data_IF_322338353982
#
_entry.id   IF_322338353982
#
_cell.length_a   1.000
_cell.length_b   1.000
_cell.length_c   1.000
_cell.angle_alpha   90.00
_cell.angle_beta   90.00
_cell.angle_gamma   90.00
#
_symmetry.space_group_name_H-M   'P 1'
#
loop_
_entity.id
_entity.type
_entity.pdbx_description
1 polymer ?
#
# COMPACT_ATOMS: atom_id res chain seq x y z
N UNK A 1 -5.28 -7.59 14.41
CA UNK A 1 -5.95 -6.43 15.01
C UNK A 1 -4.41 -5.87 15.92
N UNK A 2 -3.81 -6.44 16.55
CA UNK A 2 -3.15 -5.59 17.60
C UNK A 2 -1.62 -5.14 16.48
N UNK A 3 -1.53 -5.51 15.79
CA UNK A 3 -0.66 -5.41 14.49
C UNK A 3 -1.21 -3.84 13.90
N UNK A 4 -2.35 -4.16 13.30
CA UNK A 4 -3.48 -3.03 12.69
C UNK A 4 -2.89 -1.67 13.94
N UNK A 5 -3.22 -1.78 15.08
CA UNK A 5 -3.90 -0.68 16.18
C UNK A 5 -2.26 -0.26 16.63
N UNK A 6 -1.07 -1.14 16.00
CA UNK A 6 0.87 -0.38 16.51
C UNK A 6 0.57 0.13 14.86
N UNK A 7 -0.01 -0.45 13.89
CA UNK A 7 0.28 0.17 13.00
C UNK A 7 -0.40 1.84 12.37
N UNK A 8 -1.45 1.86 12.56
CA UNK A 8 -2.78 2.95 12.67
C UNK A 8 -3.39 3.63 13.27
N UNK A 9 -3.42 5.01 13.31
CA UNK A 9 -3.66 5.61 14.24
C UNK A 9 -5.50 6.08 14.45
N UNK A 10 -6.20 6.68 15.10
CA UNK A 10 -7.40 6.35 14.95
C UNK A 10 -8.26 6.93 13.90
N UNK A 11 -7.81 8.22 13.22
CA UNK A 11 -7.86 9.09 12.03
C UNK A 11 -7.37 8.10 10.57
N UNK A 12 -6.90 7.16 10.36
CA UNK A 12 -6.35 6.01 9.91
C UNK A 12 -7.72 5.08 9.22
N UNK A 13 -7.87 5.18 7.90
CA UNK A 13 -9.03 4.47 7.70
C UNK A 13 -7.77 2.75 6.89
N UNK A 14 -9.12 1.67 7.33
CA UNK A 14 -8.24 0.16 7.19
C UNK A 14 -9.51 -0.17 5.61
N UNK A 15 -8.94 -0.57 5.16
CA UNK A 15 -9.87 -1.79 3.89
C UNK A 15 -9.80 -3.04 5.12
N UNK A 16 -10.78 -3.57 5.44
CA UNK A 16 -11.05 -4.63 6.10
C UNK A 16 -12.62 -5.35 5.71
N UNK A 17 -12.30 -6.20 4.79
CA UNK A 17 -13.49 -7.28 3.90
C UNK A 17 -14.92 -7.51 4.99
N UNK A 18 -14.23 -8.10 6.10
CA UNK A 18 -15.07 -8.40 7.22
C UNK A 18 -15.61 -7.98 8.64
N UNK A 19 -15.41 -7.27 8.46
CA UNK A 19 -15.54 -5.80 9.47
C UNK A 19 -15.02 -6.48 10.74
N UNK A 20 -13.85 -7.35 11.09
CA UNK A 20 -12.63 -7.64 12.13
C UNK A 20 -12.54 -6.25 12.64
N UNK A 21 -12.07 -5.27 11.84
CA UNK A 21 -11.26 -4.03 12.50
C UNK A 21 -12.62 -3.25 13.25
N UNK A 22 -13.20 -3.23 14.22
CA UNK A 22 -14.06 -2.50 14.85
C UNK A 22 -13.58 -1.53 15.42
N UNK A 23 -12.45 -1.25 15.78
CA UNK A 23 -11.58 -0.49 16.16
C UNK A 23 -11.08 1.03 15.55
N UNK A 24 -11.32 0.70 14.44
CA UNK A 24 -10.38 1.50 13.09
C UNK A 24 -11.42 1.91 12.32
N UNK A 25 -11.33 2.70 11.51
CA UNK A 25 -12.68 3.42 10.76
C UNK A 25 -12.65 2.55 9.17
N UNK A 26 -13.20 2.04 8.71
CA UNK A 26 -13.23 1.35 7.26
C UNK A 26 -13.69 2.12 6.33
N UNK A 27 -12.85 2.16 5.41
CA UNK A 27 -13.04 2.98 4.18
C UNK A 27 -14.24 2.27 3.48
N UNK A 28 -14.63 1.05 3.59
CA UNK A 28 -15.75 0.12 2.97
C UNK A 28 -16.46 -0.04 3.99
N UNK A 29 -17.90 -0.25 4.07
CA UNK A 29 -18.66 -0.22 5.13
C UNK A 29 -19.04 -1.39 4.72
N UNK A 30 -19.92 -2.46 3.22
CA UNK A 30 -20.46 -3.25 3.44
C UNK A 30 -19.29 -4.52 3.50
N UNK A 31 -19.53 -5.64 3.95
CA UNK A 31 -19.34 -6.50 4.71
C UNK A 31 -19.34 -7.56 3.15
N UNK A 32 -18.06 -7.96 2.46
CA UNK A 32 -18.10 -8.58 1.38
C UNK A 32 -18.01 -9.84 1.94
N UNK A 33 -19.32 -10.54 1.37
CA UNK A 33 -19.44 -11.78 1.29
C UNK A 33 -20.49 -12.45 0.56
N UNK A 34 -20.70 -13.68 0.04
CA UNK A 34 -21.53 -13.93 -0.83
C UNK A 34 -22.90 -13.41 -1.69
N UNK A 35 -23.16 -12.67 -0.64
CA UNK A 35 -24.58 -11.57 -1.56
C UNK A 35 -24.01 -10.73 -1.62
N UNK A 36 -23.49 -9.85 -0.89
CA UNK A 36 -22.89 -8.50 -1.70
C UNK A 36 -21.92 -9.09 -2.66
N UNK A 37 -21.18 -9.93 -2.76
CA UNK A 37 -20.48 -10.06 -4.35
C UNK A 37 -21.38 -10.18 -5.20
N UNK A 38 -22.50 -11.53 -4.95
CA UNK A 38 -23.56 -11.45 -6.08
C UNK A 38 -24.73 -10.18 -6.06
N UNK A 39 -24.71 -9.84 -5.10
CA UNK A 39 -25.27 -7.95 -5.52
C UNK A 39 -24.58 -6.98 -6.19
N UNK A 40 -23.10 -7.58 -6.35
CA UNK A 40 -22.53 -6.40 -7.10
C UNK A 40 -22.61 -7.44 -8.83
N UNK A 41 -22.50 -8.23 -8.43
CA UNK A 41 -22.77 -9.54 -9.87
C UNK A 41 -23.49 -9.11 -10.37
N UNK A 42 -25.26 -8.57 -9.93
CA UNK A 42 -26.08 -8.78 -10.57
C UNK A 42 -26.31 -6.55 -10.74
N UNK A 43 -25.30 -5.97 -10.36
CA UNK A 43 -25.54 -4.26 -10.45
C UNK A 43 -26.10 -4.14 -9.10
N UNK A 44 -26.74 -4.46 -8.52
CA UNK A 44 -28.05 -4.51 -8.01
C UNK A 44 -27.20 -3.58 -6.35
N UNK A 45 -25.68 -3.54 -6.41
CA UNK A 45 -24.87 -2.86 -5.58
C UNK A 45 -23.75 -2.29 -6.35
N UNK A 46 -23.26 -1.20 -5.87
CA UNK A 46 -22.29 -0.29 -6.68
C UNK A 46 -20.64 -0.87 -5.95
N UNK A 47 -19.95 -1.25 -7.14
CA UNK A 47 -18.56 -1.89 -6.44
C UNK A 47 -17.55 -1.18 -6.59
N UNK A 48 -17.50 0.36 -5.48
CA UNK A 48 -16.93 1.33 -5.49
C UNK A 48 -15.48 0.85 -3.74
N UNK A 49 -15.41 -0.24 -3.90
CA UNK A 49 -14.33 -0.34 -3.04
C UNK A 49 -12.92 0.22 -2.81
N UNK A 50 -12.37 0.15 -4.46
CA UNK A 50 -11.24 0.72 -4.67
C UNK A 50 -11.51 2.50 -4.42
N UNK A 51 -12.63 2.36 -5.50
CA UNK A 51 -12.42 4.20 -4.86
C UNK A 51 -12.33 4.78 -4.00
N UNK A 52 -13.22 4.70 -2.93
CA UNK A 52 -12.99 4.60 -1.27
C UNK A 52 -11.69 4.51 -0.88
N UNK A 53 -10.66 3.20 -1.36
CA UNK A 53 -9.80 3.34 -0.54
C UNK A 53 -9.02 4.63 -1.14
N UNK A 54 -8.82 4.77 -2.44
CA UNK A 54 -8.10 6.27 -3.01
C UNK A 54 -8.89 7.47 -1.96
N UNK A 55 -10.15 7.46 -2.30
CA UNK A 55 -10.75 8.71 -1.83
C UNK A 55 -10.06 8.91 0.09
N UNK A 56 -9.99 7.82 0.68
CA UNK A 56 -9.89 8.20 1.93
C UNK A 56 -8.43 7.78 2.51
N UNK A 57 -7.51 7.80 1.14
CA UNK A 57 -6.22 7.32 1.45
C UNK A 57 -5.71 6.61 2.27
N UNK A 58 -6.39 5.25 2.02
CA UNK A 58 -6.27 3.95 2.49
C UNK A 58 -5.31 3.08 2.88
N UNK A 59 -4.26 3.11 3.60
CA UNK A 59 -2.78 2.96 3.36
C UNK A 59 -2.76 1.30 4.11
N UNK A 60 -3.90 0.60 4.76
CA UNK A 60 -3.43 -0.51 5.36
C UNK A 60 -4.87 -1.61 4.84
N UNK A 61 -4.58 -2.87 4.74
CA UNK A 61 -5.85 -3.55 4.28
C UNK A 61 -5.50 -5.05 5.05
N UNK A 62 -6.67 -5.12 5.28
CA UNK A 62 -6.39 -6.92 5.67
C UNK A 62 -7.48 -7.71 4.78
N UNK A 63 -7.18 -8.80 4.39
CA UNK A 63 -6.92 -9.45 3.40
C UNK A 63 -7.25 -10.89 4.32
N UNK A 64 -8.75 -11.72 4.39
CA UNK A 64 -8.88 -12.83 5.34
C UNK A 64 -8.58 -14.27 4.10
N UNK A 65 -8.78 -13.75 2.83
CA UNK A 65 -9.32 -14.75 1.93
C UNK A 65 -10.07 -14.33 0.19
N UNK A 66 -10.42 -15.30 -0.31
CA UNK A 66 -10.64 -15.10 -1.76
C UNK A 66 -11.85 -14.01 -1.78
N UNK A 67 -11.33 -13.00 -2.71
CA UNK A 67 -12.31 -11.40 -3.07
C UNK A 67 -12.44 -11.62 -4.57
N UNK A 68 -13.65 -10.57 -4.81
CA UNK A 68 -13.84 -10.40 -6.38
C UNK A 68 -12.39 -10.31 -7.42
N UNK A 69 -12.11 -10.38 -8.05
CA UNK A 69 -11.07 -11.02 -8.86
C UNK A 69 -10.39 -9.74 -9.43
N UNK A 70 -10.80 -8.09 -9.35
CA UNK A 70 -10.80 -6.91 -9.66
C UNK A 70 -9.94 -6.13 -8.09
N UNK A 71 -10.64 -6.32 -6.94
CA UNK A 71 -10.58 -6.20 -5.85
C UNK A 71 -9.34 -6.60 -5.13
N UNK A 72 -8.75 -7.48 -5.54
CA UNK A 72 -8.19 -8.62 -5.12
C UNK A 72 -6.49 -8.09 -6.04
N UNK A 73 -6.78 -7.87 -7.45
CA UNK A 73 -5.59 -7.79 -8.21
C UNK A 73 -5.23 -6.57 -7.86
N UNK A 74 -6.32 -5.41 -7.47
CA UNK A 74 -6.27 -3.55 -6.82
C UNK A 74 -5.14 -4.40 -5.60
N UNK A 75 -5.36 -4.69 -4.72
CA UNK A 75 -4.44 -4.76 -3.44
C UNK A 75 -3.17 -6.16 -3.46
N UNK A 76 -3.06 -6.91 -4.40
CA UNK A 76 -2.03 -7.61 -4.72
C UNK A 76 -0.95 -6.75 -5.81
N UNK A 77 -1.45 -5.42 -6.59
CA UNK A 77 -0.63 -4.97 -7.44
C UNK A 77 0.04 -3.64 -6.26
N UNK A 78 -0.58 -2.71 -4.89
CA UNK A 78 -0.45 -1.73 -4.64
C UNK A 78 -0.23 -1.58 -3.61
N UNK A 79 -0.52 -3.27 -2.45
CA UNK A 79 -0.11 -3.76 -1.20
C UNK A 79 0.45 -4.52 -0.87
N UNK A 80 1.91 -4.56 -0.18
CA UNK A 80 3.05 -5.37 0.05
C UNK A 80 2.54 -6.63 1.16
N UNK A 81 2.52 -7.29 1.53
CA UNK A 81 2.41 -8.20 2.65
C UNK A 81 3.04 -8.29 3.96
N UNK A 82 2.57 -7.78 5.14
CA UNK A 82 3.40 -7.86 5.98
C UNK A 82 3.28 -8.73 7.49
N UNK A 83 2.70 -9.57 6.64
CA UNK A 83 2.60 -11.09 7.98
C UNK A 83 1.28 -11.81 6.77
N UNK A 84 0.38 -12.76 7.55
CA UNK A 84 -0.71 -13.45 6.72
C UNK A 84 -1.88 -12.66 5.88
N UNK A 85 -2.26 -11.58 6.45
CA UNK A 85 -3.75 -11.01 6.11
C UNK A 85 -3.47 -9.39 6.03
N UNK A 86 -2.08 -9.16 6.67
CA UNK A 86 -2.27 -7.11 6.40
C UNK A 86 -1.14 -7.23 5.32
N UNK A 87 -1.48 -6.17 4.43
CA UNK A 87 -0.99 -5.12 3.80
C UNK A 87 -0.94 -4.03 4.00
N UNK A 88 0.28 -3.75 3.36
CA UNK A 88 0.37 -1.79 3.40
C UNK A 88 0.63 -1.30 1.82
N UNK A 89 0.34 -0.42 1.90
CA UNK A 89 0.61 0.55 0.71
C UNK A 89 1.67 0.53 0.51
N UNK A 90 2.66 0.39 -0.84
CA UNK A 90 3.64 -0.30 -0.91
C UNK A 90 3.84 -1.04 -2.40
N UNK A 91 4.92 -0.63 -3.10
CA UNK A 91 5.50 -1.32 -4.53
C UNK A 91 7.05 -1.92 -4.59
N UNK A 92 7.23 -2.73 -5.05
CA UNK A 92 8.43 -3.27 -4.93
C UNK A 92 9.20 -2.80 -6.43
N UNK A 93 10.23 -2.12 -6.13
CA UNK A 93 10.77 -1.32 -7.48
C UNK A 93 11.57 -2.12 -8.04
N UNK A 94 11.32 -2.22 -9.62
CA UNK A 94 12.17 -2.85 -10.36
C UNK A 94 12.94 -2.03 -11.10
N UNK A 95 14.10 -2.40 -11.48
CA UNK A 95 14.98 -1.45 -12.57
C UNK A 95 14.61 -1.66 -13.92
N UNK A 96 14.74 -0.64 -14.65
CA UNK A 96 14.27 -0.47 -16.56
C UNK A 96 15.78 -1.53 -16.82
N UNK A 97 16.38 -1.00 -16.81
CA UNK A 97 17.82 -0.76 -17.31
C UNK A 97 19.11 -0.93 -17.04
N UNK A 98 19.29 -0.70 -15.96
CA UNK A 98 20.79 -0.28 -15.66
C UNK A 98 21.12 -0.32 -13.98
N UNK A 99 19.91 -1.04 -13.34
CA UNK A 99 19.90 -1.21 -12.14
C UNK A 99 20.17 -0.14 -10.73
N UNK A 100 19.93 1.30 -11.52
CA UNK A 100 19.82 3.00 -11.07
C UNK A 100 18.63 3.86 -11.28
N UNK A 101 17.72 3.09 -12.51
CA UNK A 101 16.83 3.99 -12.37
C UNK A 101 14.86 3.15 -12.67
N UNK A 102 14.08 3.51 -11.28
CA UNK A 102 13.29 2.65 -11.26
C UNK A 102 11.80 3.95 -11.13
N UNK A 103 10.81 3.11 -12.29
CA UNK A 103 9.48 3.29 -13.22
C UNK A 103 8.26 2.92 -11.52
N UNK A 104 8.00 3.50 -11.15
CA UNK A 104 6.95 2.91 -10.58
C UNK A 104 5.47 3.75 -10.35
N UNK A 105 4.33 3.31 -10.05
CA UNK A 105 3.34 3.98 -9.70
C UNK A 105 2.60 3.74 -8.38
N UNK A 106 1.60 4.96 -7.92
CA UNK A 106 1.67 4.94 -6.60
C UNK A 106 -0.29 5.29 -6.92
N UNK A 107 -0.97 4.73 -6.62
CA UNK A 107 -2.34 4.68 -6.44
C UNK A 107 -3.21 5.11 -5.25
N UNK A 108 -2.70 5.16 -4.12
CA UNK A 108 -2.97 5.82 -2.95
C UNK A 108 -2.44 6.86 -2.70
N UNK A 109 -2.91 8.04 -2.55
CA UNK A 109 -2.53 9.07 -2.12
C UNK A 109 -1.58 9.71 -0.50
N UNK A 110 -0.12 9.39 -0.54
CA UNK A 110 -0.29 9.33 0.94
C UNK A 110 1.55 9.64 0.78
N UNK A 111 2.72 9.94 2.34
CA UNK A 111 3.67 9.66 2.48
C UNK A 111 4.39 8.31 2.20
N UNK A 112 5.48 8.30 1.62
CA UNK A 112 6.00 7.49 1.41
C UNK A 112 7.32 7.48 1.67
N UNK A 113 8.32 5.92 1.96
CA UNK A 113 9.39 6.12 2.10
C UNK A 113 9.96 4.81 1.41
N UNK A 114 11.49 5.39 0.52
CA UNK A 114 12.18 4.65 -0.39
C UNK A 114 13.05 3.78 0.79
N UNK A 115 12.56 2.01 0.93
CA UNK A 115 13.85 1.91 1.70
C UNK A 115 14.38 0.23 0.94
N UNK A 116 15.50 0.27 1.51
CA UNK A 116 16.39 -0.74 1.21
C UNK A 116 16.82 -2.35 1.96
N UNK A 117 16.81 -3.40 1.43
CA UNK A 117 17.11 -4.45 2.77
C UNK A 117 18.54 -4.28 3.23
N UNK A 118 19.45 -4.23 2.63
CA UNK A 118 21.13 -3.86 3.40
C UNK A 118 21.45 -2.39 3.43
N UNK A 119 20.88 -1.19 3.76
CA UNK A 119 21.00 -0.33 3.25
C UNK A 119 20.20 1.05 4.36
N UNK A 120 20.66 1.68 5.30
CA UNK A 120 20.21 2.54 6.54
C UNK A 120 19.31 3.43 5.84
N UNK A 121 20.21 4.35 4.30
CA UNK A 121 19.49 5.12 3.76
C UNK A 121 19.60 5.19 2.45
N UNK A 122 18.57 5.27 1.80
CA UNK A 122 18.03 5.07 0.34
C UNK A 122 18.69 7.06 -0.58
N UNK A 123 19.50 6.80 -1.08
CA UNK A 123 20.12 8.67 -1.55
C UNK A 123 19.76 8.26 -3.31
N UNK A 124 18.76 9.18 -3.96
CA UNK A 124 18.89 9.55 -4.85
C UNK A 124 18.05 10.96 -5.40
N UNK A 125 17.21 10.74 -6.75
CA UNK A 125 16.62 11.82 -7.07
C UNK A 125 15.13 11.29 -7.22
N UNK A 126 14.16 11.77 -6.59
CA UNK A 126 12.65 11.35 -6.76
C UNK A 126 11.89 12.11 -7.43
N UNK A 127 11.23 12.29 -8.83
CA UNK A 127 10.91 12.85 -9.39
C UNK A 127 11.21 14.25 -9.71
N UNK A 128 12.57 14.24 -10.11
CA UNK A 128 13.67 15.24 -9.95
C UNK A 128 14.27 15.91 -8.86
N UNK A 129 13.20 15.75 -7.89
CA UNK A 129 13.89 16.43 -6.39
C UNK A 129 14.75 15.38 -5.55
N UNK A 130 15.76 15.81 -5.11
CA UNK A 130 16.56 15.13 -3.98
C UNK A 130 16.22 14.32 -3.47
N UNK A 131 15.88 13.22 -3.07
CA UNK A 131 15.95 12.30 -1.78
C UNK A 131 17.07 11.83 -0.89
N UNK A 132 16.51 11.69 0.38
CA UNK A 132 17.56 11.30 1.43
C UNK A 132 16.88 10.53 2.72
N UNK A 133 16.08 9.61 1.95
CA UNK A 133 15.79 8.74 2.62
C UNK A 133 14.09 9.33 3.76
N UNK A 134 13.71 10.73 4.00
CA UNK A 134 12.61 11.25 4.48
C UNK A 134 11.25 11.10 3.71
N UNK A 135 10.37 10.83 4.24
CA UNK A 135 8.76 10.64 3.48
C UNK A 135 8.78 12.01 2.99
N UNK A 136 8.13 11.29 1.36
CA UNK A 136 8.07 12.45 0.84
C UNK A 136 6.48 11.85 0.54
N UNK A 137 5.45 12.89 0.28
CA UNK A 137 4.59 13.26 -0.21
C UNK A 137 3.90 12.55 -1.59
N UNK A 138 3.28 10.95 -2.42
CA UNK A 138 3.17 11.12 -3.30
C UNK A 138 1.90 11.05 -3.77
N UNK A 139 1.51 11.75 -4.99
CA UNK A 139 -0.28 11.93 -5.77
C UNK A 139 -0.38 10.55 -6.43
N UNK A 140 -1.36 10.45 -6.33
CA UNK A 140 -1.26 9.22 -7.68
C UNK A 140 -1.03 9.17 -9.05
N UNK A 141 0.00 8.32 -9.27
CA UNK A 141 0.30 8.38 -10.69
C UNK A 141 1.70 7.49 -10.72
N UNK A 142 2.43 7.60 -11.89
CA UNK A 142 3.91 7.26 -12.23
C UNK A 142 5.28 8.41 -11.86
N UNK A 143 6.03 7.66 -10.73
CA UNK A 143 7.24 8.49 -9.90
C UNK A 143 8.30 7.62 -10.60
N UNK A 144 9.25 8.43 -11.03
CA UNK A 144 10.53 8.20 -11.04
C UNK A 144 11.44 8.26 -10.33
N UNK A 145 12.46 7.60 -9.79
CA UNK A 145 13.30 7.39 -8.90
C UNK A 145 14.79 6.78 -10.02
N UNK A 146 15.64 7.85 -9.38
CA UNK A 146 17.17 7.33 -9.57
C UNK A 146 18.13 7.66 -8.56
N UNK A 147 18.58 5.69 -8.07
CA UNK A 147 18.93 5.71 -6.90
C UNK A 147 20.83 6.09 -7.01
N UNK A 148 21.06 6.69 -6.25
CA UNK A 148 23.13 7.10 -5.97
C UNK A 148 23.39 6.49 -4.93
N UNK A 149 23.04 5.78 -4.00
CA UNK A 149 23.28 5.10 -3.13
C UNK A 149 23.23 3.74 -3.51
N UNK A 150 24.62 2.98 -2.82
CA UNK A 150 24.73 1.67 -2.78
C UNK A 150 23.41 0.92 -1.87
N UNK A 151 23.06 -0.17 -2.33
CA UNK A 151 21.88 -0.64 -2.08
C UNK A 151 21.00 -1.89 -3.26
N UNK A 152 20.96 -2.85 -3.34
CA UNK A 152 19.57 -3.59 -4.57
C UNK A 152 18.15 -3.40 -3.62
N UNK A 153 17.15 -4.15 -4.37
CA UNK A 153 15.68 -4.52 -3.75
C UNK A 153 15.46 -3.14 -2.94
N UNK A 154 14.69 -2.26 -3.99
CA UNK A 154 14.25 -0.91 -3.02
C UNK A 154 12.89 -1.27 -3.08
N UNK A 155 12.14 -0.94 -2.23
CA UNK A 155 10.67 -0.40 -2.19
C UNK A 155 10.57 0.75 -1.76
N UNK A 156 9.02 1.16 -2.73
CA UNK A 156 8.23 2.34 -1.52
C UNK A 156 7.38 2.11 -1.15
N UNK A 157 7.50 1.98 0.18
CA UNK A 157 6.38 1.88 1.36
C UNK A 157 5.68 3.15 1.99
N UNK A 158 5.05 2.53 2.98
CA UNK A 158 4.14 4.03 3.26
C UNK A 158 5.17 4.25 4.44
N UNK A 159 5.36 5.65 4.47
CA UNK A 159 6.19 6.42 5.59
C UNK A 159 5.88 5.96 7.02
N UNK A 160 4.15 6.13 7.32
CA UNK A 160 4.24 5.66 8.72
C UNK A 160 4.48 3.95 9.41
N UNK A 161 4.19 3.25 8.13
CA UNK A 161 4.58 1.62 8.58
C UNK A 161 6.01 1.39 8.69
N UNK A 162 7.15 2.38 7.88
CA UNK A 162 8.55 2.61 7.53
C UNK A 162 8.93 2.62 9.41
N UNK A 163 8.42 3.82 9.80
CA UNK A 163 8.52 4.60 10.69
C UNK A 163 8.40 4.00 12.36
N UNK A 164 7.02 3.08 12.12
CA UNK A 164 6.71 2.20 12.95
C UNK A 164 7.32 0.76 13.12
N UNK A 165 8.58 1.00 12.31
CA UNK A 165 9.43 -0.73 12.50
C UNK A 165 9.20 -1.70 11.60
N UNK A 166 7.53 -1.30 10.39
CA UNK A 166 6.99 -2.40 9.70
C UNK A 166 8.09 -2.48 8.33
N UNK A 167 7.99 -4.43 8.01
CA UNK A 167 8.39 -4.07 6.70
C UNK A 167 7.87 -4.79 6.08
N UNK A 168 7.59 -4.97 4.68
CA UNK A 168 7.31 -6.54 3.84
C UNK A 168 7.69 -7.75 4.48
N UNK A 169 7.28 -8.75 4.36
CA UNK A 169 8.08 -10.27 4.24
C UNK A 169 8.48 -11.04 3.51
N UNK A 170 8.63 -10.03 1.80
CA UNK A 170 9.28 -10.98 1.05
C UNK A 170 9.27 -10.02 -0.19
N UNK A 171 10.56 -9.07 -0.19
CA UNK A 171 11.26 -8.57 -1.12
C UNK A 171 12.63 -8.02 -1.14
#
# INVERSE_FOLDING_TARGET
LQATLKLTEPGDFVFDRRGEMVFRQRCFYPIIETFTEERIRRGLMEDNAIQRCIDTRTCVAVLPGAMPSATFHFFEQNYLPIGNRLRVAGVLLHSSTDGKHFAFETVIPASYKIIARDTSTVMGVLDGERYEGKERFLSPGIHTFVQTSAGANLVVFWAQAVDRNFRPIEW
#
